data_IF_006551492387
#
_entry.id   IF_006551492387
#
_cell.length_a   1.000
_cell.length_b   1.000
_cell.length_c   1.000
_cell.angle_alpha   90.00
_cell.angle_beta   90.00
_cell.angle_gamma   90.00
#
_symmetry.space_group_name_H-M   'P 1'
#
loop_
_entity.id
_entity.type
_entity.pdbx_description
1 polymer ?
#
# COMPACT_ATOMS: atom_id res chain seq x y z
N UNK A 1 37.47 -27.66 33.48
CA UNK A 1 36.61 -26.26 34.19
C UNK A 1 36.13 -25.69 32.80
N UNK A 2 34.48 -26.21 33.53
CA UNK A 2 33.55 -26.04 32.31
C UNK A 2 32.97 -24.62 32.47
N UNK A 3 33.34 -23.97 31.33
CA UNK A 3 32.43 -22.91 30.62
C UNK A 3 30.77 -22.37 31.09
N UNK A 4 30.22 -22.50 32.14
CA UNK A 4 28.89 -22.14 32.64
C UNK A 4 28.92 -20.98 30.93
N UNK A 5 28.10 -21.16 30.09
CA UNK A 5 27.42 -20.48 29.03
C UNK A 5 26.40 -19.82 29.44
N UNK A 6 26.04 -18.55 30.27
CA UNK A 6 24.28 -18.40 30.44
C UNK A 6 24.15 -17.47 28.88
N UNK A 7 23.43 -18.31 28.29
CA UNK A 7 22.90 -18.33 27.02
C UNK A 7 21.57 -17.33 27.49
N UNK A 8 21.11 -15.83 28.20
CA UNK A 8 20.10 -15.24 28.27
C UNK A 8 19.44 -14.97 26.83
N UNK A 9 18.34 -15.64 26.77
CA UNK A 9 17.37 -15.28 25.85
C UNK A 9 16.38 -14.09 26.40
N UNK A 10 17.16 -12.65 26.31
CA UNK A 10 16.43 -11.37 26.41
C UNK A 10 15.58 -11.33 25.37
N UNK A 11 14.26 -11.44 25.83
CA UNK A 11 12.81 -10.89 25.55
C UNK A 11 13.14 -9.76 24.98
N UNK A 12 13.34 -8.84 23.75
CA UNK A 12 12.75 -7.99 22.93
C UNK A 12 11.27 -7.41 23.02
N UNK A 13 11.01 -6.83 24.59
CA UNK A 13 9.61 -6.22 24.62
C UNK A 13 9.26 -5.07 24.10
N UNK A 14 10.46 -4.60 23.22
CA UNK A 14 9.60 -3.34 22.70
C UNK A 14 9.27 -3.29 21.25
N UNK A 15 8.13 -2.63 21.23
CA UNK A 15 7.33 -2.76 19.84
C UNK A 15 8.27 -1.86 19.00
N UNK A 16 8.76 -2.47 17.85
CA UNK A 16 9.69 -2.10 16.95
C UNK A 16 8.88 -0.94 15.98
N UNK A 17 9.27 0.48 16.82
CA UNK A 17 8.26 2.15 15.74
C UNK A 17 8.64 2.03 14.35
N UNK A 18 9.54 2.13 13.79
CA UNK A 18 9.70 1.84 12.85
C UNK A 18 8.71 0.82 11.67
N UNK A 19 9.10 -0.27 12.32
CA UNK A 19 7.98 -1.03 11.28
C UNK A 19 6.35 -1.20 11.39
N UNK A 20 5.80 -0.66 12.76
CA UNK A 20 4.70 0.27 12.90
C UNK A 20 4.17 1.52 12.15
N UNK A 21 5.37 2.61 11.81
CA UNK A 21 5.15 3.94 10.99
C UNK A 21 5.05 3.29 9.95
N UNK A 22 6.09 2.30 9.51
CA UNK A 22 6.27 1.48 7.86
C UNK A 22 4.37 1.36 7.57
N UNK A 23 3.58 0.44 8.56
CA UNK A 23 2.76 -0.59 8.59
C UNK A 23 1.34 1.02 8.16
N UNK A 24 1.60 2.15 9.15
CA UNK A 24 0.81 2.96 9.00
C UNK A 24 0.80 3.91 7.84
N UNK A 25 2.33 3.95 7.01
CA UNK A 25 2.06 4.67 6.36
C UNK A 25 1.88 3.78 4.95
N UNK A 26 1.93 2.42 4.77
CA UNK A 26 1.28 1.84 3.88
C UNK A 26 -0.61 1.84 4.13
N UNK A 27 -0.87 1.61 5.09
CA UNK A 27 -2.30 1.76 5.34
C UNK A 27 -2.95 2.87 4.96
N UNK A 28 -2.56 3.70 5.51
CA UNK A 28 -2.81 5.18 4.78
C UNK A 28 -2.84 5.69 3.54
N UNK A 29 -1.53 5.47 2.96
CA UNK A 29 -1.57 5.37 0.92
C UNK A 29 -2.35 4.38 0.57
N UNK A 30 -2.62 3.10 0.96
CA UNK A 30 -3.77 2.32 0.64
C UNK A 30 -4.87 2.63 0.72
N UNK A 31 -5.40 3.12 1.98
CA UNK A 31 -6.56 3.91 1.64
C UNK A 31 -7.16 5.04 0.96
N UNK A 32 -5.92 5.58 0.50
CA UNK A 32 -5.59 6.74 -0.46
C UNK A 32 -6.23 6.23 -1.82
N UNK A 33 -4.94 5.40 -2.06
CA UNK A 33 -5.20 4.73 -3.89
C UNK A 33 -6.46 3.82 -3.83
N UNK A 34 -6.71 3.19 -2.85
CA UNK A 34 -8.18 2.26 -3.07
C UNK A 34 -9.52 3.56 -2.88
N UNK A 35 -9.48 3.86 -1.72
CA UNK A 35 -10.65 4.39 -0.87
C UNK A 35 -10.74 6.30 -2.07
N UNK A 36 -10.06 7.20 -2.91
CA UNK A 36 -10.06 8.09 -3.39
C UNK A 36 -9.94 8.35 -4.60
N UNK A 37 -8.47 7.75 -4.84
CA UNK A 37 -7.73 8.04 -6.21
C UNK A 37 -8.74 7.68 -7.86
N UNK A 38 -9.23 7.12 -7.43
CA UNK A 38 -10.28 6.12 -8.83
C UNK A 38 -9.12 6.20 -10.22
N UNK A 39 -7.94 5.96 -10.23
CA UNK A 39 -7.01 5.77 -11.15
C UNK A 39 -6.21 7.13 -12.01
N UNK A 40 -6.42 8.52 -10.92
CA UNK A 40 -6.30 9.61 -11.24
C UNK A 40 -4.90 9.79 -11.22
N UNK A 41 -4.48 9.43 -9.93
CA UNK A 41 -2.62 9.53 -9.94
C UNK A 41 -1.81 8.50 -11.20
N UNK A 42 -2.39 7.39 -11.07
CA UNK A 42 -1.54 7.03 -12.41
C UNK A 42 -2.17 7.60 -13.89
N UNK A 43 -3.25 8.01 -14.33
CA UNK A 43 -3.18 8.86 -15.32
C UNK A 43 -1.92 9.96 -15.39
N UNK A 44 -2.20 10.88 -14.18
CA UNK A 44 -0.88 11.99 -14.32
C UNK A 44 0.11 11.47 -14.16
N UNK A 45 0.64 10.49 -13.78
CA UNK A 45 1.82 10.01 -13.58
C UNK A 45 2.61 9.88 -15.89
N UNK A 46 1.30 9.28 -15.86
CA UNK A 46 1.21 8.91 -17.49
C UNK A 46 1.64 10.04 -18.52
N UNK A 47 0.37 10.62 -18.04
CA UNK A 47 0.47 11.70 -19.11
C UNK A 47 2.38 12.73 -18.90
N UNK A 48 2.93 12.86 -17.49
CA UNK A 48 4.37 13.16 -17.40
C UNK A 48 5.24 12.52 -18.05
N UNK A 49 4.83 11.24 -18.23
CA UNK A 49 6.11 10.87 -18.80
C UNK A 49 5.51 10.48 -20.39
N UNK A 50 4.95 11.53 -21.08
CA UNK A 50 4.39 11.44 -22.36
C UNK A 50 3.70 10.46 -23.14
N UNK A 51 2.88 9.82 -21.90
CA UNK A 51 1.97 8.99 -22.93
C UNK A 51 0.68 9.29 -22.57
N UNK A 52 -0.13 9.63 -23.45
CA UNK A 52 -1.70 9.90 -23.25
C UNK A 52 -2.41 8.80 -23.43
N UNK A 53 -3.20 8.41 -22.25
CA UNK A 53 -4.19 7.20 -22.85
C UNK A 53 -5.29 7.58 -23.35
N UNK A 54 -5.89 6.63 -24.10
CA UNK A 54 -7.13 7.04 -25.35
C UNK A 54 -8.35 6.96 -23.97
N UNK A 55 -9.03 7.40 -24.37
CA UNK A 55 -10.62 6.96 -23.48
C UNK A 55 -10.61 5.50 -23.34
N UNK A 56 -10.24 4.46 -23.96
CA UNK A 56 -10.56 2.97 -23.50
C UNK A 56 -9.58 2.75 -22.36
N UNK A 57 -8.25 2.93 -22.88
CA UNK A 57 -7.54 2.83 -21.52
C UNK A 57 -7.68 3.27 -20.69
N UNK A 58 -8.19 4.94 -20.40
CA UNK A 58 -8.87 5.53 -19.48
C UNK A 58 -9.97 4.24 -17.98
N UNK A 59 -11.01 3.86 -19.49
CA UNK A 59 -12.01 3.34 -18.64
C UNK A 59 -11.88 1.75 -18.51
N UNK A 60 -10.10 1.26 -18.79
CA UNK A 60 -9.77 -0.15 -17.99
C UNK A 60 -9.04 0.63 -17.08
N UNK A 61 -8.68 1.38 -16.48
CA UNK A 61 -7.78 1.88 -15.18
C UNK A 61 -9.13 2.24 -14.23
N UNK A 62 -10.13 2.80 -14.68
CA UNK A 62 -11.29 3.37 -13.88
C UNK A 62 -11.71 1.76 -13.75
N UNK A 63 -11.70 0.82 -13.94
CA UNK A 63 -13.01 -0.18 -14.03
C UNK A 63 -11.49 -1.24 -12.76
N UNK A 64 -10.47 -1.26 -13.34
CA UNK A 64 -9.31 -1.83 -12.63
C UNK A 64 -9.27 -1.67 -11.23
N UNK A 65 -9.88 0.12 -11.33
CA UNK A 65 -9.77 0.48 -9.72
C UNK A 65 -10.75 0.21 -9.19
N UNK A 66 -11.82 -0.14 -9.88
CA UNK A 66 -13.45 -0.47 -9.16
C UNK A 66 -13.28 -1.82 -8.62
N UNK A 67 -12.56 -3.15 -9.63
CA UNK A 67 -11.85 -3.92 -8.76
C UNK A 67 -11.31 -4.43 -8.10
N UNK A 68 -10.52 -3.22 -7.43
CA UNK A 68 -9.55 -2.70 -6.62
C UNK A 68 -10.16 -2.70 -5.45
N UNK A 69 -11.72 -1.84 -5.74
CA UNK A 69 -12.49 -1.50 -4.56
C UNK A 69 -13.04 -2.55 -3.28
N UNK A 70 -13.89 -3.12 -4.28
CA UNK A 70 -14.10 -4.21 -4.17
C UNK A 70 -13.68 -5.52 -3.67
N UNK A 71 -12.22 -5.59 -3.98
CA UNK A 71 -11.17 -6.64 -3.17
C UNK A 71 -10.87 -5.71 -1.75
N UNK A 72 -10.68 -4.78 -1.92
CA UNK A 72 -10.68 -4.14 -0.36
C UNK A 72 -11.62 -4.06 0.59
N UNK A 73 -13.13 -4.76 -0.05
CA UNK A 73 -13.97 -4.59 0.52
C UNK A 73 -14.72 -3.24 1.13
N UNK A 74 -14.17 -2.16 0.23
CA UNK A 74 -14.99 -0.53 -0.04
C UNK A 74 -16.61 -1.00 -0.56
N UNK A 75 -16.91 -0.05 -0.12
CA UNK A 75 -18.53 -0.05 -1.36
C UNK A 75 -18.51 0.84 -2.38
N UNK A 76 -18.88 0.42 -3.35
CA UNK A 76 -18.79 0.68 -4.71
C UNK A 76 -20.47 1.23 -5.26
N UNK A 77 -21.22 2.16 -5.49
CA UNK A 77 -22.68 2.51 -5.68
C UNK A 77 -23.77 2.01 -4.37
#
# INVERSE_FOLDING_TARGET
MSVINKQIAKESSSVPKIAVGTLLGILVFGMFVVGYDQGQLAQALLGSVGIQPTHTQLMLLHEFNHDLRHSAGFPCH
#
